data_IF_218254778746
#
_entry.id   IF_218254778746
#
_cell.length_a   1.000
_cell.length_b   1.000
_cell.length_c   1.000
_cell.angle_alpha   90.00
_cell.angle_beta   90.00
_cell.angle_gamma   90.00
#
_symmetry.space_group_name_H-M   'P 1'
#
loop_
_entity.id
_entity.type
_entity.pdbx_description
1 polymer ?
#
# COMPACT_ATOMS: atom_id res chain seq x y z
N UNK A 1 -15.05 -14.09 -1.89
CA UNK A 1 -14.84 -13.20 -2.95
C UNK A 1 -13.99 -12.51 -2.03
N UNK A 2 -12.95 -12.20 -1.81
CA UNK A 2 -12.27 -11.51 -0.98
C UNK A 2 -12.13 -9.79 -1.62
N UNK A 3 -12.26 -8.82 -1.34
CA UNK A 3 -12.60 -7.60 -1.85
C UNK A 3 -10.79 -6.59 -2.25
N UNK A 4 -10.66 -6.64 -3.63
CA UNK A 4 -9.46 -6.34 -3.83
C UNK A 4 -9.50 -4.45 -3.95
N UNK A 5 -8.23 -4.09 -3.73
CA UNK A 5 -8.32 -2.22 -3.34
C UNK A 5 -9.18 -2.26 -2.88
N UNK A 6 -9.45 -2.17 -1.19
CA UNK A 6 -10.03 -1.96 -0.44
C UNK A 6 -9.59 -0.36 -0.42
N UNK A 7 -8.15 0.43 -0.49
CA UNK A 7 -7.53 1.53 -0.37
C UNK A 7 -8.16 2.31 -1.65
N UNK A 8 -8.23 3.39 -1.74
CA UNK A 8 -8.47 4.53 -2.66
C UNK A 8 -7.63 5.49 -1.75
N UNK A 9 -7.31 6.46 -3.23
CA UNK A 9 -6.12 7.79 -3.25
C UNK A 9 -6.59 8.53 -2.01
N UNK A 10 -8.00 8.72 -2.03
CA UNK A 10 -8.62 9.62 -1.16
C UNK A 10 -8.31 9.19 0.27
N UNK A 11 -8.84 8.38 0.28
CA UNK A 11 -8.38 7.43 1.83
C UNK A 11 -6.96 7.29 2.17
N UNK A 12 -6.19 6.70 1.26
CA UNK A 12 -4.51 6.68 1.67
C UNK A 12 -3.99 8.50 2.00
N UNK A 13 -4.55 9.06 1.37
CA UNK A 13 -4.14 10.87 1.90
C UNK A 13 -4.56 11.19 3.27
N UNK A 14 -5.33 10.32 3.86
CA UNK A 14 -5.73 10.61 5.25
C UNK A 14 -5.25 9.88 6.07
N UNK A 15 -4.91 8.78 5.70
CA UNK A 15 -4.32 7.66 6.34
C UNK A 15 -2.99 8.28 7.48
N UNK A 16 -2.32 7.95 8.51
CA UNK A 16 -1.58 8.09 9.27
C UNK A 16 -0.23 7.13 8.41
N UNK A 17 0.83 7.43 9.15
CA UNK A 17 2.15 6.40 9.34
C UNK A 17 1.75 5.13 9.92
N UNK A 18 2.09 4.18 8.95
CA UNK A 18 1.58 2.65 8.84
C UNK A 18 1.63 1.68 8.20
N UNK A 19 0.87 0.69 8.60
CA UNK A 19 0.74 -0.32 7.57
C UNK A 19 -1.05 -1.05 7.40
N UNK A 20 -1.32 -0.74 5.96
CA UNK A 20 -2.81 -0.86 5.75
C UNK A 20 -2.54 -1.98 4.76
N UNK A 21 -4.03 -3.04 5.15
CA UNK A 21 -4.27 -3.71 4.39
C UNK A 21 -5.28 -3.25 3.14
N UNK A 22 -4.91 -3.33 2.06
CA UNK A 22 -5.26 -3.09 0.76
C UNK A 22 -6.44 -4.41 -0.18
N UNK A 23 -6.05 -5.31 0.37
CA UNK A 23 -6.99 -6.93 0.20
C UNK A 23 -5.94 -7.50 -0.81
N UNK A 24 -6.30 -8.96 -1.07
CA UNK A 24 -5.72 -9.89 -1.80
C UNK A 24 -4.19 -10.00 -1.27
N UNK A 25 -3.60 -10.11 -0.38
CA UNK A 25 -2.23 -9.87 0.24
C UNK A 25 -1.78 -8.96 0.28
N UNK A 26 -1.80 -7.78 -0.36
CA UNK A 26 -1.34 -6.32 -0.38
C UNK A 26 -1.47 -5.49 0.21
N UNK A 27 -0.25 -5.00 0.69
CA UNK A 27 -0.44 -3.76 2.12
C UNK A 27 0.17 -2.70 1.28
N UNK A 28 -0.29 -1.70 1.95
CA UNK A 28 0.16 0.03 1.62
C UNK A 28 0.38 0.40 3.54
N UNK A 29 2.46 0.39 3.05
CA UNK A 29 3.22 1.09 3.48
C UNK A 29 3.88 2.56 3.33
N UNK A 30 2.77 3.21 4.92
CA UNK A 30 2.69 4.48 4.52
C UNK A 30 3.52 5.20 6.12
N UNK A 31 4.89 5.92 4.97
CA UNK A 31 5.93 6.21 5.89
C UNK A 31 5.76 7.84 6.50
N UNK A 32 6.51 7.93 7.64
CA UNK A 32 6.93 9.22 8.38
C UNK A 32 6.82 10.35 7.21
N UNK A 33 7.42 10.49 6.39
CA UNK A 33 8.27 11.19 5.61
C UNK A 33 7.32 11.59 4.36
N UNK A 34 5.95 10.96 4.74
CA UNK A 34 5.18 11.20 3.46
C UNK A 34 5.30 10.49 2.20
N UNK A 35 6.60 9.27 2.02
CA UNK A 35 6.24 8.41 1.02
C UNK A 35 5.49 7.46 1.30
N UNK A 36 4.80 6.75 0.35
CA UNK A 36 4.05 5.24 0.84
C UNK A 36 4.13 4.25 -0.21
N UNK A 37 4.56 2.85 -0.24
CA UNK A 37 5.04 1.60 -0.93
C UNK A 37 3.87 0.55 -0.74
N UNK A 38 3.98 -0.49 -1.99
CA UNK A 38 2.84 -1.22 -2.05
C UNK A 38 3.54 -2.36 -1.56
N UNK A 39 3.29 -3.28 -0.91
CA UNK A 39 3.64 -4.88 -0.56
C UNK A 39 3.18 -5.58 -0.65
N UNK A 40 3.23 -6.45 -1.69
CA UNK A 40 2.48 -8.13 -2.27
C UNK A 40 2.90 -8.84 -1.83
N UNK A 41 2.54 -9.60 -0.94
CA UNK A 41 2.66 -10.75 -0.52
C UNK A 41 2.39 -12.11 -1.43
N UNK A 42 3.11 -12.78 -1.59
CA UNK A 42 2.40 -14.00 -2.40
C UNK A 42 3.13 -15.40 -2.01
N UNK A 43 2.90 -16.18 -2.61
CA UNK A 43 3.19 -17.59 -2.21
C UNK A 43 4.05 -18.52 -3.05
N UNK A 44 5.15 -18.51 -3.58
CA UNK A 44 5.84 -19.14 -4.57
C UNK A 44 6.19 -20.40 -4.06
N UNK A 45 5.70 -21.64 -4.76
CA UNK A 45 6.69 -22.99 -4.40
C UNK A 45 6.67 -23.04 -2.63
N UNK A 46 5.45 -22.73 -2.47
CA UNK A 46 5.23 -22.54 -0.98
C UNK A 46 6.02 -22.32 0.14
N UNK A 47 7.11 -20.80 -0.71
CA UNK A 47 7.64 -20.16 0.51
C UNK A 47 6.93 -18.37 0.09
N UNK A 48 6.66 -17.92 1.15
CA UNK A 48 6.16 -16.70 1.20
C UNK A 48 7.05 -15.55 1.01
N UNK A 49 7.01 -14.78 -0.10
CA UNK A 49 7.87 -13.86 -0.78
C UNK A 49 7.05 -12.40 -1.02
N UNK A 50 7.92 -11.07 -0.38
CA UNK A 50 7.18 -9.83 -0.33
C UNK A 50 7.79 -9.45 -1.55
N UNK A 51 7.16 -8.44 -2.58
CA UNK A 51 7.62 -7.49 -3.23
C UNK A 51 7.04 -6.03 -3.34
N UNK A 52 8.20 -5.41 -3.46
CA UNK A 52 8.33 -3.62 -2.81
C UNK A 52 8.36 -3.17 -3.92
N UNK A 53 6.52 -2.19 -4.52
CA UNK A 53 6.41 -1.68 -5.34
C UNK A 53 6.85 0.14 -4.58
N UNK A 54 7.42 0.49 -5.31
CA UNK A 54 7.76 1.76 -4.78
C UNK A 54 6.77 2.62 -5.66
N UNK A 55 5.66 3.44 -4.71
CA UNK A 55 4.39 4.39 -5.24
C UNK A 55 5.42 6.11 -5.07
N UNK A 56 6.27 6.14 -5.83
CA UNK A 56 7.26 7.26 -6.13
C UNK A 56 6.27 8.17 -6.24
N UNK A 57 6.12 9.07 -5.06
CA UNK A 57 6.09 10.88 -5.05
C UNK A 57 5.00 11.48 -5.84
N UNK A 58 3.99 10.67 -6.85
CA UNK A 58 2.95 10.98 -7.60
C UNK A 58 1.20 10.06 -7.11
N UNK A 59 1.03 11.16 -6.49
CA UNK A 59 -0.67 11.64 -6.28
C UNK A 59 -1.22 12.08 -4.50
N UNK A 60 -0.14 12.00 -4.01
CA UNK A 60 -1.03 12.79 -2.91
C UNK A 60 -0.09 13.77 -2.15
N UNK A 61 -0.16 14.79 -3.08
CA UNK A 61 -0.06 16.26 -3.38
C UNK A 61 -1.00 16.75 -2.75
N UNK A 62 -1.82 17.12 -1.58
CA UNK A 62 -3.54 17.81 -1.44
C UNK A 62 -2.23 19.52 -1.66
N UNK A 63 -2.41 19.85 -2.78
CA UNK A 63 -2.44 21.46 -2.91
C UNK A 63 -2.99 22.24 -1.83
N UNK A 64 -2.09 23.16 -1.55
CA UNK A 64 -3.08 23.97 -0.44
C UNK A 64 -4.08 24.73 -0.63
#
# INVERSE_FOLDING_TARGET
MALMNRLNARAVATLGAGKYNDGAELLLHKRKDGGAERILRYTLHRRRREMVGCLERCLFKTSP
#
